data_IF_635566174549
#
_entry.id   IF_635566174549
#
_cell.length_a   1.000
_cell.length_b   1.000
_cell.length_c   1.000
_cell.angle_alpha   90.00
_cell.angle_beta   90.00
_cell.angle_gamma   90.00
#
_symmetry.space_group_name_H-M   'P 1'
#
loop_
_entity.id
_entity.type
_entity.pdbx_description
1 polymer ?
#
# COMPACT_ATOMS: atom_id res chain seq x y z
N UNK A 1 -34.59 -13.94 -9.68
CA UNK A 1 -33.78 -14.32 -8.44
C UNK A 1 -33.40 -13.21 -7.55
N UNK A 2 -33.88 -12.70 -6.64
CA UNK A 2 -32.62 -11.81 -5.85
C UNK A 2 -31.87 -12.46 -5.20
N UNK A 3 -30.55 -12.39 -5.29
CA UNK A 3 -29.76 -13.08 -4.35
C UNK A 3 -29.66 -12.48 -2.99
N UNK A 4 -29.36 -14.01 -1.95
CA UNK A 4 -29.83 -14.09 -0.45
C UNK A 4 -28.45 -13.21 -0.23
N UNK A 5 -29.13 -12.07 0.88
CA UNK A 5 -27.89 -11.42 1.19
C UNK A 5 -27.24 -11.62 2.37
N UNK A 6 -25.82 -11.51 2.26
CA UNK A 6 -24.61 -12.14 3.68
C UNK A 6 -24.42 -11.09 3.94
N UNK A 7 -24.28 -11.11 5.13
CA UNK A 7 -24.09 -10.17 6.08
C UNK A 7 -22.86 -10.43 7.02
N UNK A 8 -21.64 -9.92 7.12
CA UNK A 8 -20.51 -10.52 7.58
C UNK A 8 -19.81 -9.12 8.55
N UNK A 9 -19.87 -8.98 9.82
CA UNK A 9 -19.26 -8.13 10.67
C UNK A 9 -17.68 -7.83 10.49
N UNK A 10 -17.33 -6.99 10.68
CA UNK A 10 -15.87 -6.68 10.43
C UNK A 10 -15.56 -5.58 11.27
N UNK A 11 -14.10 -5.54 11.96
CA UNK A 11 -13.70 -3.93 12.12
C UNK A 11 -13.05 -2.99 10.95
N UNK A 12 -12.32 -3.78 10.05
CA UNK A 12 -11.63 -3.05 9.06
C UNK A 12 -12.06 -3.80 7.97
N UNK A 13 -12.58 -3.35 6.83
CA UNK A 13 -12.79 -3.86 5.68
C UNK A 13 -12.04 -2.96 4.31
N UNK A 14 -11.40 -3.94 4.04
CA UNK A 14 -10.20 -3.61 3.19
C UNK A 14 -10.82 -4.07 1.48
N UNK A 15 -10.87 -3.04 0.49
CA UNK A 15 -11.51 -3.40 -0.60
C UNK A 15 -10.67 -2.99 -1.44
N UNK A 16 -10.09 -4.14 -2.07
CA UNK A 16 -8.99 -4.67 -3.14
C UNK A 16 -7.46 -6.16 -2.49
N UNK A 17 -7.20 -6.25 -3.46
CA UNK A 17 -6.46 -7.35 -2.40
C UNK A 17 -4.86 -7.10 -3.23
N UNK A 18 -4.38 -6.13 -4.00
CA UNK A 18 -3.48 -5.83 -4.44
C UNK A 18 -2.61 -5.42 -2.92
N UNK A 19 -1.21 -4.93 -3.66
CA UNK A 19 0.13 -4.91 -2.92
C UNK A 19 -0.48 -3.75 -1.75
N UNK A 20 -1.17 -2.77 -1.80
CA UNK A 20 -1.50 -1.63 -0.68
C UNK A 20 -2.25 -2.44 0.13
N UNK A 21 -3.53 -3.27 -0.46
CA UNK A 21 -4.65 -3.84 0.32
C UNK A 21 -3.79 -4.74 1.90
N UNK A 22 -3.41 -5.48 0.87
CA UNK A 22 -2.70 -7.01 1.98
C UNK A 22 -1.79 -6.52 3.01
N UNK A 23 -1.20 -5.50 2.66
CA UNK A 23 -0.23 -4.46 3.64
C UNK A 23 -0.85 -3.54 4.62
N UNK A 24 -2.27 -3.00 4.30
CA UNK A 24 -2.91 -2.17 4.85
C UNK A 24 -3.18 -3.22 5.77
N UNK A 25 -3.73 -4.98 5.53
CA UNK A 25 -4.43 -5.92 6.58
C UNK A 25 -3.06 -6.62 7.08
N UNK A 26 -1.97 -6.68 6.94
CA UNK A 26 -0.74 -7.25 7.57
C UNK A 26 -0.38 -6.28 8.80
N UNK A 27 -0.22 -4.64 8.05
CA UNK A 27 -0.28 -4.00 9.40
C UNK A 27 -0.99 -3.82 10.30
N UNK A 28 -2.68 -3.51 9.93
CA UNK A 28 -3.39 -3.95 10.94
C UNK A 28 -3.72 -4.67 12.13
N UNK A 29 -3.03 -5.87 11.59
CA UNK A 29 -2.90 -7.11 12.28
C UNK A 29 -1.70 -7.00 13.27
N UNK A 30 -1.03 -6.52 12.62
CA UNK A 30 0.48 -6.33 13.64
C UNK A 30 -0.11 -5.34 15.04
N UNK A 31 -0.54 -4.05 14.38
CA UNK A 31 -0.85 -3.13 14.76
C UNK A 31 -1.97 -3.80 16.20
N UNK A 32 -2.68 -4.37 15.80
CA UNK A 32 -4.06 -5.42 17.30
C UNK A 32 -4.37 -6.29 16.40
N UNK A 33 -3.44 -7.56 17.00
CA UNK A 33 -4.37 -9.33 16.33
C UNK A 33 -5.86 -9.55 16.39
N UNK A 34 -6.47 -8.70 17.58
CA UNK A 34 -7.76 -8.65 18.12
C UNK A 34 -8.64 -8.25 16.86
N UNK A 35 -8.53 -7.73 16.14
CA UNK A 35 -9.25 -6.81 15.02
C UNK A 35 -9.57 -7.70 14.20
N UNK A 36 -10.91 -7.79 13.63
CA UNK A 36 -11.56 -8.64 12.81
C UNK A 36 -11.25 -8.08 11.50
N UNK A 37 -10.69 -8.31 10.61
CA UNK A 37 -10.03 -7.82 9.17
C UNK A 37 -10.61 -8.66 8.00
N UNK A 38 -11.69 -7.92 7.23
CA UNK A 38 -11.87 -8.22 6.18
C UNK A 38 -11.16 -7.57 4.97
N UNK A 39 -11.12 -8.60 3.80
CA UNK A 39 -10.45 -8.05 2.28
C UNK A 39 -11.55 -8.38 1.61
N UNK A 40 -12.34 -7.07 0.80
CA UNK A 40 -12.90 -7.64 -0.30
C UNK A 40 -11.84 -7.47 -1.44
N UNK A 41 -12.35 -8.79 -2.26
CA UNK A 41 -11.72 -8.59 -3.45
C UNK A 41 -13.18 -9.14 -4.71
N UNK A 42 -12.92 -8.63 -6.36
CA UNK A 42 -13.80 -8.35 -6.93
C UNK A 42 -13.64 -10.12 -7.66
N UNK A 43 -12.06 -10.25 -7.80
CA UNK A 43 -11.52 -11.50 -8.34
C UNK A 43 -11.26 -12.85 -7.42
N UNK A 44 -10.49 -13.45 -7.99
CA UNK A 44 -9.37 -14.26 -6.99
C UNK A 44 -8.25 -13.66 -6.53
N UNK A 45 -8.18 -14.45 -4.88
CA UNK A 45 -7.32 -14.05 -3.88
C UNK A 45 -6.08 -13.79 -4.61
N UNK A 46 -5.02 -13.30 -4.69
CA UNK A 46 -4.23 -13.30 -5.27
C UNK A 46 -3.82 -13.45 -6.58
N UNK A 47 -4.76 -13.23 -7.35
CA UNK A 47 -4.69 -13.56 -9.05
C UNK A 47 -4.92 -11.97 -9.54
N UNK A 48 -5.97 -11.14 -8.51
CA UNK A 48 -6.20 -9.61 -9.18
C UNK A 48 -5.60 -9.12 -8.66
N UNK A 49 -5.13 -7.68 -9.60
CA UNK A 49 -4.71 -6.43 -9.19
C UNK A 49 -3.56 -6.39 -9.54
N UNK A 50 -3.06 -5.00 -10.32
CA UNK A 50 -1.58 -4.25 -10.63
C UNK A 50 -0.03 -5.15 -10.13
N UNK A 51 -0.26 -5.44 -8.77
CA UNK A 51 0.69 -5.16 -8.16
C UNK A 51 1.48 -6.96 -9.01
N UNK A 52 0.81 -7.99 -8.94
CA UNK A 52 1.52 -9.21 -9.71
C UNK A 52 1.64 -9.61 -11.22
N UNK A 53 1.45 -8.06 -11.55
CA UNK A 53 1.50 -7.82 -13.16
C UNK A 53 2.98 -6.77 -13.37
N UNK A 54 2.93 -6.07 -12.83
CA UNK A 54 4.09 -4.93 -12.28
C UNK A 54 5.25 -5.66 -13.10
N UNK A 55 6.54 -4.37 -13.06
CA UNK A 55 7.82 -5.10 -13.77
C UNK A 55 8.81 -3.82 -13.27
N UNK A 56 10.00 -4.27 -12.95
CA UNK A 56 10.75 -3.27 -11.90
C UNK A 56 11.13 -3.16 -10.86
N UNK A 57 11.27 -1.75 -10.40
CA UNK A 57 12.08 -1.65 -9.31
C UNK A 57 11.60 -0.32 -8.37
N UNK A 58 11.46 0.17 -7.26
CA UNK A 58 11.67 1.62 -6.66
C UNK A 58 12.64 1.56 -6.15
N UNK A 59 13.36 3.03 -5.88
CA UNK A 59 14.55 3.41 -4.89
C UNK A 59 13.63 3.76 -3.57
N UNK A 60 15.62 2.92 -2.89
CA UNK A 60 15.42 3.89 -1.50
C UNK A 60 16.27 3.92 -0.61
N UNK A 61 16.45 5.03 0.02
CA UNK A 61 17.54 5.54 0.88
C UNK A 61 17.96 4.90 1.57
N UNK A 62 18.99 3.77 1.52
CA UNK A 62 19.49 2.80 2.23
C UNK A 62 21.02 2.66 2.57
N UNK A 63 21.89 3.74 1.61
CA UNK A 63 23.37 3.59 1.47
C UNK A 63 23.95 4.89 1.96
N UNK A 64 25.27 4.58 2.65
CA UNK A 64 25.81 5.64 3.39
C UNK A 64 25.66 6.76 3.42
N UNK A 65 25.94 7.12 1.46
CA UNK A 65 26.05 8.81 1.12
C UNK A 65 24.84 9.06 0.72
N UNK A 66 23.85 7.89 0.96
CA UNK A 66 22.41 8.84 0.36
C UNK A 66 21.49 9.12 1.73
N UNK A 67 20.48 9.64 1.34
CA UNK A 67 19.42 10.23 2.10
C UNK A 67 18.46 10.20 2.70
N UNK A 68 17.04 10.24 2.77
CA UNK A 68 15.80 10.30 2.54
C UNK A 68 15.58 11.64 1.95
N UNK A 69 15.96 12.48 2.59
CA UNK A 69 15.85 14.19 2.22
C UNK A 69 16.37 14.33 0.59
N UNK A 70 17.09 13.38 -0.01
CA UNK A 70 18.15 13.37 -1.43
C UNK A 70 17.10 12.43 -2.13
N UNK A 71 16.29 11.44 -1.65
CA UNK A 71 15.37 10.44 -2.41
C UNK A 71 14.57 11.78 -2.65
N UNK A 72 13.56 11.89 -1.47
CA UNK A 72 12.24 13.59 -1.69
C UNK A 72 12.79 14.28 -2.85
N UNK A 73 13.72 14.64 -2.59
CA UNK A 73 14.15 16.16 -3.63
C UNK A 73 14.03 15.69 -4.82
N UNK A 74 14.74 14.59 -5.36
CA UNK A 74 15.10 13.93 -6.43
C UNK A 74 13.31 13.60 -7.39
N UNK A 75 12.26 12.77 -6.24
CA UNK A 75 10.80 12.79 -6.49
C UNK A 75 10.39 13.94 -6.97
N UNK A 76 10.81 15.15 -6.04
CA UNK A 76 9.78 16.30 -6.54
C UNK A 76 10.69 16.78 -7.83
N UNK A 77 11.61 16.86 -8.31
CA UNK A 77 12.44 17.20 -8.91
C UNK A 77 11.98 16.62 -10.42
N UNK A 78 12.18 15.46 -10.22
CA UNK A 78 11.88 14.49 -11.44
C UNK A 78 10.54 14.32 -11.78
N UNK A 79 9.59 14.83 -10.67
CA UNK A 79 8.35 14.92 -11.01
C UNK A 79 8.36 16.68 -11.53
N UNK A 80 9.20 16.99 -12.25
CA UNK A 80 8.53 18.50 -12.38
C UNK A 80 7.38 19.74 -11.31
N UNK A 81 7.95 19.06 -9.94
CA UNK A 81 7.12 19.87 -9.11
C UNK A 81 5.58 19.37 -8.73
N UNK A 82 5.06 18.56 -9.84
CA UNK A 82 3.61 18.19 -9.96
C UNK A 82 3.45 17.36 -8.75
N UNK A 83 4.78 16.59 -7.93
CA UNK A 83 3.69 15.31 -7.15
C UNK A 83 3.29 16.13 -5.91
N UNK A 84 2.32 15.47 -5.22
CA UNK A 84 2.17 15.92 -3.69
C UNK A 84 3.05 15.52 -2.92
N UNK A 85 3.51 16.63 -1.97
CA UNK A 85 5.27 16.39 -1.32
C UNK A 85 5.25 15.80 -0.04
N UNK A 86 3.61 16.40 0.34
CA UNK A 86 3.25 15.24 2.01
C UNK A 86 3.31 13.71 1.58
N UNK A 87 2.57 12.81 0.53
CA UNK A 87 3.05 12.04 0.19
C UNK A 87 4.26 11.44 -0.33
N UNK A 88 4.79 12.27 -0.84
CA UNK A 88 6.03 11.83 -1.41
C UNK A 88 7.29 11.73 -0.15
N UNK A 89 7.18 12.78 0.61
CA UNK A 89 7.62 12.44 1.73
C UNK A 89 7.67 11.48 2.88
N UNK A 90 6.24 10.99 2.71
CA UNK A 90 5.56 9.49 3.52
C UNK A 90 6.07 8.23 2.67
N UNK A 91 6.46 8.54 1.43
CA UNK A 91 6.75 7.27 0.78
C UNK A 91 8.28 7.14 0.63
N UNK A 92 8.69 8.22 0.82
CA UNK A 92 10.58 8.00 0.51
C UNK A 92 10.92 7.53 2.32
N UNK A 93 10.25 8.13 3.09
CA UNK A 93 10.47 7.92 4.99
C UNK A 93 9.87 6.65 5.19
N UNK A 94 8.66 5.85 5.23
CA UNK A 94 8.38 4.31 4.99
C UNK A 94 9.28 3.60 4.53
N UNK A 95 9.52 3.93 3.41
CA UNK A 95 10.11 3.06 2.64
C UNK A 95 11.52 2.46 2.99
N UNK A 96 12.57 3.13 3.93
CA UNK A 96 13.17 2.68 4.45
C UNK A 96 12.77 2.12 5.87
N UNK A 97 11.70 1.63 6.17
CA UNK A 97 11.23 0.92 7.41
C UNK A 97 11.16 -1.02 7.38
#
# INVERSE_FOLDING_TARGET
>A
MPAASRHIDTDVLILGSGGAGLFAALHAHQADPSLLITVAVKGLLGKCGCTRMVQGGYNVALAKEDSIERHFMDTIEGGKWLPDQELAWKLVTLAVE
#
